data_IF_214821300296
#
_entry.id   IF_214821300296
#
_cell.length_a   1.000
_cell.length_b   1.000
_cell.length_c   1.000
_cell.angle_alpha   90.00
_cell.angle_beta   90.00
_cell.angle_gamma   90.00
#
_symmetry.space_group_name_H-M   'P 1'
#
loop_
_entity.id
_entity.type
_entity.pdbx_description
1 polymer ?
#
# COMPACT_ATOMS: atom_id res chain seq x y z
N UNK A 1 8.05 -5.70 -19.49
CA UNK A 1 7.85 -6.61 -18.68
C UNK A 1 6.54 -6.30 -17.98
N UNK A 2 5.64 -6.84 -17.93
CA UNK A 2 4.58 -6.86 -17.12
C UNK A 2 3.96 -7.75 -15.57
N UNK A 3 4.49 -6.38 -14.91
CA UNK A 3 4.46 -6.90 -13.41
C UNK A 3 3.22 -8.01 -12.94
N UNK A 4 3.30 -8.95 -12.63
CA UNK A 4 2.14 -10.04 -12.03
C UNK A 4 1.35 -9.69 -10.93
N UNK A 5 2.00 -9.13 -10.39
CA UNK A 5 1.64 -8.58 -8.69
C UNK A 5 1.55 -7.50 -8.34
N UNK A 6 0.82 -6.73 -8.20
CA UNK A 6 0.80 -5.30 -7.56
C UNK A 6 0.14 -5.35 -5.59
N UNK A 7 1.22 -5.17 -5.16
CA UNK A 7 0.24 -4.88 -3.68
C UNK A 7 0.19 -3.38 -3.19
N UNK A 8 -0.57 -2.86 -2.39
CA UNK A 8 -1.09 -1.37 -1.65
C UNK A 8 -0.91 -1.61 -0.05
N UNK A 9 -0.38 -1.06 0.43
CA UNK A 9 0.01 -1.43 2.28
C UNK A 9 -0.27 0.72 2.57
N UNK A 10 -0.58 0.78 3.39
CA UNK A 10 -0.99 1.80 4.27
C UNK A 10 0.31 2.91 4.79
N UNK A 11 1.10 3.63 4.80
CA UNK A 11 1.93 4.11 5.78
C UNK A 11 1.36 4.48 7.21
N UNK A 12 2.76 4.77 7.83
CA UNK A 12 2.44 4.69 9.42
C UNK A 12 2.93 6.03 9.89
N UNK A 13 2.51 6.36 11.02
CA UNK A 13 2.89 7.71 12.07
C UNK A 13 4.64 7.19 12.52
N UNK A 14 5.13 6.71 12.74
CA UNK A 14 6.44 5.80 13.27
C UNK A 14 7.36 6.19 11.87
N UNK A 15 8.24 7.14 11.71
CA UNK A 15 9.56 7.10 10.85
C UNK A 15 10.96 7.60 11.19
N UNK A 16 11.89 6.45 10.21
CA UNK A 16 13.42 6.40 10.80
C UNK A 16 13.97 7.05 9.41
N UNK A 17 14.82 8.35 9.46
CA UNK A 17 15.28 8.64 7.87
C UNK A 17 16.79 8.24 8.04
N UNK A 18 16.71 6.65 8.25
CA UNK A 18 18.15 6.06 7.93
C UNK A 18 18.96 6.70 6.83
N UNK A 19 18.26 7.07 6.01
CA UNK A 19 19.50 7.05 4.70
C UNK A 19 19.17 6.36 3.89
N UNK A 20 19.12 4.58 4.07
CA UNK A 20 19.17 3.93 3.55
C UNK A 20 18.36 4.09 2.14
N UNK A 21 18.51 3.63 0.99
CA UNK A 21 17.89 4.08 -0.46
C UNK A 21 18.33 2.52 -1.45
N UNK A 22 17.27 1.98 -1.66
CA UNK A 22 17.80 0.95 -2.70
C UNK A 22 17.50 1.44 -3.99
N UNK A 23 18.29 1.76 -4.48
CA UNK A 23 18.44 2.71 -6.06
C UNK A 23 18.80 1.80 -7.19
N UNK A 24 19.43 0.77 -6.95
CA UNK A 24 19.54 -0.78 -7.85
C UNK A 24 18.11 -0.77 -8.47
N UNK A 25 17.09 -0.93 -7.18
CA UNK A 25 16.12 -1.82 -7.78
C UNK A 25 14.69 -0.83 -7.69
N UNK A 26 15.16 0.36 -7.83
CA UNK A 26 14.54 1.29 -8.60
C UNK A 26 14.46 1.98 -9.53
N UNK A 27 13.16 1.91 -10.16
CA UNK A 27 13.15 2.29 -11.62
C UNK A 27 12.23 3.15 -12.05
N UNK A 28 12.23 3.99 -12.02
CA UNK A 28 10.99 5.27 -12.63
C UNK A 28 10.15 4.15 -13.78
N UNK A 29 9.33 4.03 -13.86
CA UNK A 29 8.26 3.58 -14.61
C UNK A 29 7.76 4.57 -16.04
N UNK A 30 8.59 4.36 -16.88
CA UNK A 30 7.80 5.13 -17.73
C UNK A 30 6.44 5.20 -18.21
N UNK A 31 5.72 4.01 -18.54
CA UNK A 31 4.52 3.90 -18.25
C UNK A 31 3.40 4.44 -17.77
N UNK A 32 3.93 4.79 -16.27
CA UNK A 32 3.49 5.96 -15.33
C UNK A 32 4.01 6.98 -15.15
N UNK A 33 4.90 7.40 -16.13
CA UNK A 33 4.98 8.83 -16.14
C UNK A 33 4.21 10.26 -16.12
N UNK A 34 3.54 10.28 -16.78
CA UNK A 34 2.25 11.25 -16.77
C UNK A 34 1.22 11.20 -15.36
N UNK A 35 1.11 9.52 -14.79
CA UNK A 35 0.37 9.86 -13.50
C UNK A 35 1.65 9.96 -12.22
N UNK A 36 2.66 10.11 -12.57
CA UNK A 36 3.35 10.30 -11.63
C UNK A 36 3.51 11.87 -11.43
N UNK A 37 3.77 12.67 -12.77
CA UNK A 37 3.62 14.22 -13.23
C UNK A 37 2.16 14.51 -12.05
N UNK A 38 1.05 13.70 -12.13
CA UNK A 38 0.37 14.33 -11.38
C UNK A 38 0.23 14.31 -9.94
N UNK A 39 0.92 12.95 -9.91
CA UNK A 39 1.30 12.72 -8.32
C UNK A 39 1.96 14.09 -7.87
N UNK A 40 3.31 14.09 -8.62
CA UNK A 40 3.78 15.31 -8.13
C UNK A 40 3.53 16.87 -8.12
N UNK A 41 2.01 17.15 -8.86
CA UNK A 41 1.71 18.15 -9.12
C UNK A 41 0.87 18.07 -7.55
N UNK A 42 -0.11 17.08 -7.34
CA UNK A 42 -0.76 17.09 -6.29
C UNK A 42 -0.04 16.83 -4.40
N UNK A 43 1.16 16.77 -4.99
CA UNK A 43 2.34 16.52 -3.62
C UNK A 43 2.79 17.96 -3.63
N UNK A 44 2.32 18.85 -4.02
CA UNK A 44 2.85 20.64 -4.09
C UNK A 44 2.15 21.10 -2.97
N UNK A 45 0.93 20.79 -2.69
CA UNK A 45 0.07 21.20 -1.80
C UNK A 45 0.10 20.39 -0.26
N UNK A 46 1.08 19.45 0.29
CA UNK A 46 1.19 18.74 1.09
C UNK A 46 2.85 19.44 1.25
N UNK A 47 3.12 19.81 0.94
CA UNK A 47 4.83 20.59 0.99
C UNK A 47 5.15 20.72 2.14
N UNK A 48 3.94 21.62 2.81
CA UNK A 48 4.12 22.35 4.10
C UNK A 48 4.47 21.51 5.56
N UNK A 49 3.82 20.12 4.68
CA UNK A 49 4.00 19.33 6.18
C UNK A 49 5.44 17.96 5.93
N UNK A 50 6.16 18.13 4.92
CA UNK A 50 7.38 17.58 4.45
C UNK A 50 8.68 18.08 5.49
N UNK A 51 9.44 17.23 6.01
CA UNK A 51 10.71 17.81 6.61
C UNK A 51 12.18 17.42 5.56
N UNK A 52 12.20 18.47 4.79
CA UNK A 52 12.97 18.53 3.76
C UNK A 52 14.58 18.90 4.49
N UNK A 53 15.19 18.56 5.86
CA UNK A 53 16.23 18.54 6.55
C UNK A 53 16.65 17.17 6.93
N UNK A 54 15.74 16.39 6.75
CA UNK A 54 15.62 14.64 7.39
C UNK A 54 16.18 14.50 5.89
N UNK A 55 17.12 13.15 5.76
CA UNK A 55 17.99 12.46 5.40
C UNK A 55 16.76 11.56 3.88
N UNK A 56 16.96 11.50 2.75
CA UNK A 56 16.16 10.73 1.91
C UNK A 56 16.50 9.45 2.14
N UNK A 57 14.84 8.35 2.92
CA UNK A 57 15.28 7.36 2.83
C UNK A 57 14.34 6.52 1.86
N UNK A 58 14.60 5.40 1.37
CA UNK A 58 13.36 4.84 0.40
C UNK A 58 12.18 4.50 0.83
N UNK A 59 11.06 4.55 0.43
CA UNK A 59 9.46 4.34 1.29
C UNK A 59 9.66 3.23 2.81
N UNK A 60 10.00 2.20 1.87
CA UNK A 60 10.07 0.71 2.40
C UNK A 60 10.68 0.98 3.86
N UNK A 61 11.41 1.51 3.88
CA UNK A 61 12.82 1.65 4.74
C UNK A 61 12.58 2.49 5.98
N UNK A 62 11.89 3.76 5.47
CA UNK A 62 11.21 4.74 6.19
C UNK A 62 9.96 4.55 7.17
N UNK A 63 9.08 3.72 6.78
CA UNK A 63 8.19 3.48 7.80
C UNK A 63 8.60 2.10 8.84
N UNK A 64 8.60 2.62 10.16
CA UNK A 64 8.63 1.39 11.46
C UNK A 64 7.64 1.29 12.06
N UNK A 65 6.78 1.37 11.49
CA UNK A 65 5.54 1.45 12.24
C UNK A 65 4.92 -0.25 13.01
N UNK A 66 4.15 -1.18 13.41
CA UNK A 66 3.77 -2.16 13.65
C UNK A 66 3.42 -2.78 12.91
N UNK A 67 3.49 -2.49 11.69
CA UNK A 67 3.04 -3.20 10.50
C UNK A 67 4.33 -4.10 9.59
N UNK A 68 5.05 -2.70 9.82
CA UNK A 68 6.83 -2.93 8.80
C UNK A 68 7.73 -3.80 9.97
N UNK A 69 7.41 -3.38 11.17
CA UNK A 69 8.39 -4.08 11.99
C UNK A 69 7.92 -5.80 12.25
N UNK A 70 7.40 -6.32 11.80
CA UNK A 70 7.01 -7.49 11.62
C UNK A 70 8.86 -8.28 11.08
N UNK A 71 9.13 -9.50 11.69
CA UNK A 71 10.43 -9.78 11.55
C UNK A 71 10.02 -10.44 9.93
N UNK A 72 11.52 -10.17 9.28
CA UNK A 72 11.24 -10.59 7.88
C UNK A 72 10.29 -9.99 6.51
N UNK A 73 9.78 -9.15 6.91
CA UNK A 73 8.71 -8.51 6.07
C UNK A 73 9.41 -8.07 4.87
N UNK A 74 10.09 -7.04 5.70
CA UNK A 74 10.97 -6.11 4.46
C UNK A 74 12.09 -6.49 3.61
N UNK A 75 12.69 -7.54 3.92
CA UNK A 75 13.63 -8.60 3.04
C UNK A 75 12.54 -9.43 2.45
N UNK A 76 11.75 -10.05 2.70
CA UNK A 76 10.87 -10.96 1.94
C UNK A 76 10.01 -9.97 0.56
N UNK A 77 9.58 -8.59 1.35
CA UNK A 77 9.50 -7.55 0.20
C UNK A 77 10.16 -7.37 -1.06
N UNK A 78 11.23 -7.09 -0.48
CA UNK A 78 12.71 -5.90 -1.01
C UNK A 78 13.20 -7.19 -2.03
N UNK A 79 13.58 -9.06 -1.49
CA UNK A 79 13.71 -9.94 -2.85
C UNK A 79 12.48 -9.64 -3.97
N UNK A 80 11.67 -9.80 -3.48
CA UNK A 80 10.12 -9.73 -4.50
C UNK A 80 10.25 -8.67 -5.51
N UNK A 81 10.11 -7.32 -4.80
CA UNK A 81 10.75 -6.30 -5.32
C UNK A 81 11.50 -6.17 -6.22
N UNK A 82 13.31 -6.89 -6.16
CA UNK A 82 14.29 -6.55 -6.61
C UNK A 82 14.40 -7.64 -7.74
N UNK A 83 13.20 -8.84 -7.46
CA UNK A 83 13.55 -10.15 -8.69
C UNK A 83 12.22 -9.36 -10.04
N UNK A 84 11.42 -8.41 -9.61
CA UNK A 84 10.69 -8.04 -10.62
C UNK A 84 9.47 -8.65 -10.79
N UNK A 85 8.79 -9.28 -9.55
CA UNK A 85 7.67 -10.50 -9.47
C UNK A 85 6.64 -9.79 -8.41
N UNK A 86 6.55 -8.53 -7.43
CA UNK A 86 5.94 -7.67 -7.54
C UNK A 86 6.33 -6.38 -7.75
N UNK A 87 5.53 -5.34 -7.91
CA UNK A 87 5.50 -3.69 -7.26
C UNK A 87 4.69 -3.64 -6.00
N UNK A 88 5.20 -2.82 -5.17
CA UNK A 88 4.84 -2.21 -3.83
C UNK A 88 4.22 -0.92 -3.33
N UNK A 89 2.65 -0.31 -3.50
CA UNK A 89 2.92 0.91 -3.60
C UNK A 89 2.79 1.34 -2.04
N UNK A 90 2.70 2.28 -1.76
CA UNK A 90 2.80 2.88 0.06
C UNK A 90 1.99 3.72 -0.24
N UNK A 91 0.15 3.96 0.23
CA UNK A 91 -0.52 4.99 0.09
C UNK A 91 -0.18 6.02 1.84
N UNK A 92 -0.27 7.00 1.17
CA UNK A 92 0.71 7.95 2.23
C UNK A 92 0.04 8.66 2.41
N UNK A 93 -0.10 9.55 3.99
CA UNK A 93 -0.46 10.85 4.09
C UNK A 93 0.21 11.84 3.61
N UNK A 94 1.38 12.08 3.48
CA UNK A 94 2.45 13.13 3.13
C UNK A 94 2.60 12.81 1.52
N UNK A 95 2.90 11.95 1.33
CA UNK A 95 2.86 11.82 -0.53
C UNK A 95 1.85 11.32 -1.36
N UNK A 96 0.68 10.86 -0.93
CA UNK A 96 -0.33 10.20 -1.19
C UNK A 96 -0.28 8.78 -1.37
N UNK A 97 0.89 8.78 -2.48
CA UNK A 97 1.03 7.21 -3.17
C UNK A 97 2.66 7.19 -3.13
N UNK A 98 3.48 6.27 -2.77
CA UNK A 98 4.78 6.20 -3.27
C UNK A 98 4.85 4.48 -3.39
N UNK A 99 5.78 4.34 -4.61
CA UNK A 99 6.62 3.23 -4.94
C UNK A 99 8.11 2.78 -3.32
N UNK A 100 7.73 1.69 -3.27
CA UNK A 100 8.04 1.11 -2.15
C UNK A 100 9.68 1.17 -2.40
N UNK A 101 10.54 1.66 -2.94
CA UNK A 101 11.72 2.32 -2.90
C UNK A 101 11.98 3.58 -3.69
N UNK A 102 11.19 4.42 -4.01
CA UNK A 102 10.89 5.60 -3.96
C UNK A 102 11.41 6.27 -2.94
N UNK A 103 12.78 7.44 -2.74
CA UNK A 103 13.32 8.01 -2.12
C UNK A 103 12.55 9.13 -1.56
N UNK A 104 12.17 9.52 0.13
CA UNK A 104 11.45 10.02 0.34
C UNK A 104 11.91 10.76 1.59
N UNK A 105 11.30 12.52 1.94
CA UNK A 105 11.61 12.79 3.30
C UNK A 105 10.61 12.31 4.66
N UNK A 106 11.10 11.93 5.87
CA UNK A 106 10.03 12.29 6.97
C UNK A 106 9.00 13.29 6.78
N UNK A 107 7.87 13.41 7.47
CA UNK A 107 6.78 14.50 7.49
C UNK A 107 5.85 14.03 8.30
N UNK A 108 5.17 15.24 8.80
CA UNK A 108 4.14 14.82 10.31
C UNK A 108 2.92 15.36 9.25
N UNK A 109 2.27 14.14 8.51
CA UNK A 109 0.60 13.90 8.15
C UNK A 109 0.13 13.11 8.59
N UNK A 110 -1.53 12.77 8.84
CA UNK A 110 -2.24 11.58 9.23
C UNK A 110 -3.05 11.56 8.02
N UNK A 111 -3.42 10.29 7.52
CA UNK A 111 -4.89 10.06 6.57
C UNK A 111 -5.92 9.64 6.77
N UNK A 112 -6.45 11.44 7.79
CA UNK A 112 -7.27 11.82 8.43
C UNK A 112 -7.97 13.27 7.67
N UNK A 113 -9.05 13.52 8.51
CA UNK A 113 -9.87 14.84 8.07
C UNK A 113 -9.46 15.55 6.66
N UNK A 114 -8.94 16.59 6.72
CA UNK A 114 -8.61 17.29 5.83
C UNK A 114 -7.27 16.79 4.80
N UNK A 115 -6.48 16.16 5.18
CA UNK A 115 -5.19 15.65 4.58
C UNK A 115 -6.61 14.05 3.79
N UNK A 116 -7.22 13.52 4.63
CA UNK A 116 -7.83 12.76 3.73
C UNK A 116 -9.22 13.26 2.46
N UNK A 117 -9.44 14.62 3.24
CA UNK A 117 -9.87 15.22 2.07
C UNK A 117 -9.10 15.59 0.62
N UNK A 118 -8.02 16.36 1.22
CA UNK A 118 -6.93 16.54 0.02
C UNK A 118 -6.92 15.92 -0.71
N UNK A 119 -6.15 14.59 -0.73
CA UNK A 119 -6.03 13.55 -1.40
C UNK A 119 -7.39 12.57 -2.51
N UNK A 120 -8.29 12.78 -1.61
CA UNK A 120 -9.67 12.55 -2.60
C UNK A 120 -10.00 13.32 -3.69
N UNK A 121 -9.66 14.73 -3.72
CA UNK A 121 -9.89 15.96 -4.15
C UNK A 121 -9.19 15.90 -5.53
N UNK A 122 -7.81 16.17 -5.06
CA UNK A 122 -6.82 15.30 -6.08
C UNK A 122 -6.38 14.37 -6.45
N UNK A 123 -7.36 13.33 -6.78
CA UNK A 123 -7.74 11.97 -7.28
C UNK A 123 -6.73 11.09 -7.16
N UNK A 124 -6.70 10.71 -5.87
CA UNK A 124 -5.69 10.12 -5.40
C UNK A 124 -6.46 8.55 -6.26
N UNK A 125 -7.87 7.97 -5.73
CA UNK A 125 -8.21 7.42 -6.39
C UNK A 125 -8.19 6.67 -7.90
N UNK A 126 -8.01 7.96 -8.61
CA UNK A 126 -8.08 8.34 -10.01
C UNK A 126 -6.72 7.52 -10.31
N UNK A 127 -5.32 7.89 -9.74
CA UNK A 127 -4.05 7.86 -9.65
C UNK A 127 -3.96 6.20 -9.42
N UNK A 128 -4.38 5.74 -8.33
CA UNK A 128 -4.56 3.83 -8.10
C UNK A 128 -5.21 3.36 -9.32
N UNK A 129 -5.99 3.89 -10.10
CA UNK A 129 -7.31 3.32 -11.17
C UNK A 129 -6.11 2.73 -12.15
N UNK A 130 -5.23 4.37 -12.23
CA UNK A 130 -4.34 4.22 -13.75
C UNK A 130 -3.07 3.40 -13.54
N UNK A 131 -2.66 3.07 -12.26
CA UNK A 131 -1.85 2.50 -12.31
C UNK A 131 -1.95 0.82 -12.65
N UNK A 132 -3.14 0.41 -11.93
CA UNK A 132 -3.51 -0.62 -12.61
C UNK A 132 -4.19 -0.65 -14.22
N UNK A 133 -4.82 0.22 -14.56
CA UNK A 133 -5.17 -0.03 -16.08
C UNK A 133 -3.59 0.13 -16.69
N UNK A 134 -2.10 0.60 -16.30
CA UNK A 134 -1.14 0.85 -17.04
C UNK A 134 -0.08 -0.11 -16.63
N UNK A 135 -0.10 -0.99 -15.71
CA UNK A 135 0.81 -2.08 -15.30
C UNK A 135 -0.01 -3.21 -15.94
N UNK A 136 -1.36 -3.23 -15.72
CA UNK A 136 -2.10 -4.70 -15.69
C UNK A 136 -1.74 -5.67 -15.36
N UNK A 137 -1.40 -5.63 -14.64
CA UNK A 137 -1.37 -6.59 -13.44
C UNK A 137 -2.21 -7.68 -13.45
N UNK A 138 -1.55 -9.06 -13.01
CA UNK A 138 -2.66 -10.28 -13.53
C UNK A 138 -3.36 -9.99 -11.66
N UNK A 139 -2.90 -9.71 -10.62
CA UNK A 139 -3.22 -9.77 -9.40
C UNK A 139 -3.01 -8.49 -8.62
N UNK A 140 -4.25 -8.12 -8.15
CA UNK A 140 -3.88 -6.65 -7.32
C UNK A 140 -4.06 -6.93 -5.54
N UNK A 141 -3.52 -6.49 -4.74
CA UNK A 141 -3.95 -7.35 -3.31
C UNK A 141 -3.83 -6.10 -2.17
N UNK A 142 -4.53 -5.58 -1.67
CA UNK A 142 -4.37 -4.32 -0.46
C UNK A 142 -4.67 -4.95 1.07
N UNK A 143 -3.98 -4.84 1.88
CA UNK A 143 -3.72 -4.53 3.62
C UNK A 143 -4.32 -3.87 4.26
N UNK A 144 -5.24 -3.61 4.66
CA UNK A 144 -5.87 -2.52 5.30
C UNK A 144 -6.61 -2.59 6.33
N UNK A 145 -7.14 -2.43 7.39
CA UNK A 145 -7.26 -2.73 8.56
C UNK A 145 -8.43 -2.12 8.58
N UNK A 146 -9.24 -1.19 7.94
CA UNK A 146 -10.18 -0.46 7.44
C UNK A 146 -11.15 -0.70 6.80
N UNK A 147 -12.64 -0.37 7.48
CA UNK A 147 -13.55 -0.23 5.70
C UNK A 147 -13.67 -0.14 4.81
N UNK A 148 -14.14 -0.57 3.83
CA UNK A 148 -13.75 0.09 2.27
C UNK A 148 -14.70 1.25 2.41
N UNK A 149 -15.07 1.93 3.54
CA UNK A 149 -16.22 3.22 2.79
C UNK A 149 -15.35 4.23 3.52
N UNK A 150 -15.98 5.57 3.13
CA UNK A 150 -15.12 6.65 3.71
C UNK A 150 -15.28 6.69 5.31
N UNK A 151 -16.60 6.50 5.52
CA UNK A 151 -16.52 6.53 7.12
C UNK A 151 -15.80 5.39 7.97
N UNK A 152 -15.39 6.02 9.11
CA UNK A 152 -14.95 4.92 10.08
C UNK A 152 -13.14 5.04 10.39
N UNK A 153 -12.69 4.92 11.07
CA UNK A 153 -11.18 4.39 12.01
C UNK A 153 -10.25 3.92 10.87
N UNK A 154 -9.26 4.47 10.31
CA UNK A 154 -8.27 3.90 9.63
C UNK A 154 -9.32 3.53 8.06
N UNK A 155 -10.71 3.66 7.75
CA UNK A 155 -10.84 3.47 6.63
C UNK A 155 -10.31 4.39 5.23
N UNK A 156 -9.67 5.37 5.44
CA UNK A 156 -9.10 6.27 3.85
C UNK A 156 -8.40 5.38 3.93
N UNK A 157 -7.16 4.47 3.98
CA UNK A 157 -6.54 4.31 3.15
C UNK A 157 -7.33 2.67 2.39
N UNK A 158 -7.89 2.32 3.26
CA UNK A 158 -8.92 1.23 2.04
C UNK A 158 -9.74 1.73 1.38
N UNK A 159 -10.39 2.88 1.99
CA UNK A 159 -11.38 3.56 0.42
C UNK A 159 -10.56 3.87 -0.61
N UNK A 160 -9.46 4.53 -0.69
CA UNK A 160 -8.48 4.93 -1.74
C UNK A 160 -8.38 3.88 -2.26
N UNK A 161 -7.69 2.80 -2.19
CA UNK A 161 -7.52 1.83 -2.92
C UNK A 161 -8.97 0.49 -3.11
N UNK A 162 -9.76 0.69 -2.73
CA UNK A 162 -11.26 -0.10 -2.91
C UNK A 162 -11.50 0.78 -4.20
N UNK A 163 -11.96 2.38 -4.24
CA UNK A 163 -12.18 3.07 -5.27
C UNK A 163 -11.36 3.12 -6.39
N UNK A 164 -10.07 3.03 -6.18
CA UNK A 164 -9.16 2.94 -7.28
C UNK A 164 -9.06 2.04 -8.36
N UNK A 165 -9.39 0.69 -7.40
CA UNK A 165 -9.75 -0.53 -8.03
C UNK A 165 -10.73 -0.78 -8.76
N UNK A 166 -12.27 -0.21 -8.01
CA UNK A 166 -13.22 -0.26 -8.52
C UNK A 166 -13.22 0.32 -10.28
N UNK A 167 -12.69 1.54 -9.83
CA UNK A 167 -12.21 2.27 -10.95
C UNK A 167 -11.69 1.99 -12.09
N UNK A 168 -10.25 1.25 -12.06
CA UNK A 168 -10.05 0.75 -12.81
C UNK A 168 -10.77 -1.10 -13.31
N UNK A 169 -11.41 -1.96 -13.00
CA UNK A 169 -12.24 -2.07 -13.30
C UNK A 169 -13.48 -2.08 -13.99
N UNK A 170 -14.00 -0.46 -13.54
CA UNK A 170 -15.31 -0.14 -14.26
C UNK A 170 -14.88 0.49 -15.78
N UNK A 171 -13.46 0.66 -16.26
CA UNK A 171 -12.89 1.23 -17.31
C UNK A 171 -12.44 -0.24 -18.36
N UNK A 172 -12.58 -1.68 -17.75
CA UNK A 172 -12.31 -2.47 -18.24
C UNK A 172 -10.97 -3.27 -18.15
N UNK A 173 -10.70 -2.81 -16.70
CA UNK A 173 -9.52 -3.61 -16.51
C UNK A 173 -9.57 -5.14 -16.02
N UNK A 174 -9.33 -6.44 -16.09
CA UNK A 174 -9.51 -7.84 -16.13
C UNK A 174 -8.94 -8.23 -14.98
N UNK A 175 -8.73 -8.05 -14.29
CA UNK A 175 -7.39 -9.05 -13.34
C UNK A 175 -7.80 -10.63 -13.19
N UNK A 176 -6.99 -11.49 -13.08
CA UNK A 176 -7.12 -12.45 -12.47
C UNK A 176 -8.25 -12.66 -10.83
N UNK A 177 -7.46 -11.43 -10.20
CA UNK A 177 -7.66 -11.61 -8.67
C UNK A 177 -7.19 -9.60 -8.35
N UNK A 178 -8.39 -9.50 -7.67
CA UNK A 178 -8.58 -8.48 -7.17
C UNK A 178 -9.08 -8.62 -5.66
N UNK A 179 -8.18 -7.97 -4.76
CA UNK A 179 -9.10 -7.66 -3.16
C UNK A 179 -8.21 -7.30 -2.04
N UNK A 180 -8.84 -7.41 -1.22
CA UNK A 180 -8.38 -6.24 0.19
C UNK A 180 -7.82 -7.61 1.36
N UNK A 181 -6.87 -7.56 2.15
CA UNK A 181 -6.84 -8.60 3.28
C UNK A 181 -7.17 -6.92 4.25
N UNK A 182 -8.09 -7.96 5.19
CA UNK A 182 -8.68 -6.52 6.28
C UNK A 182 -9.14 -7.17 7.28
N UNK A 183 -8.97 -6.43 8.54
CA UNK A 183 -9.27 -6.80 9.91
C UNK A 183 -10.73 -7.53 9.92
N UNK A 184 -11.58 -8.75 9.67
CA UNK A 184 -12.02 -9.20 10.45
C UNK A 184 -13.12 -9.31 11.66
N UNK A 185 -11.84 -9.52 12.41
CA UNK A 185 -11.91 -9.61 14.56
C UNK A 185 -11.09 -9.08 14.97
N UNK A 186 -11.16 -8.63 16.14
CA UNK A 186 -9.97 -8.42 17.61
C UNK A 186 -10.09 -7.15 17.41
N UNK A 187 -9.38 -6.61 18.27
CA UNK A 187 -9.05 -4.96 18.71
C UNK A 187 -7.86 -4.70 19.15
N UNK A 188 -7.26 -3.21 19.10
CA UNK A 188 -6.35 -2.83 19.58
C UNK A 188 -5.19 -2.68 18.46
N UNK A 189 -5.21 -1.33 17.65
CA UNK A 189 -4.56 -0.87 17.08
C UNK A 189 -3.08 -1.76 16.39
N UNK A 190 -2.38 -1.71 17.52
CA UNK A 190 -0.75 -2.68 17.46
C UNK A 190 -1.34 -3.61 16.98
N UNK A 191 -1.84 -4.59 17.86
CA UNK A 191 -2.70 -5.90 17.40
C UNK A 191 -2.88 -6.29 15.76
N UNK A 192 -3.31 -5.14 15.51
CA UNK A 192 -4.26 -6.16 14.41
C UNK A 192 -3.24 -5.13 13.74
N UNK A 193 -2.43 -4.26 13.59
CA UNK A 193 -1.32 -3.31 12.49
C UNK A 193 -0.27 -4.53 12.62
N UNK A 194 -0.08 -5.13 13.47
CA UNK A 194 0.60 -6.37 12.99
C UNK A 194 0.52 -7.55 13.05
N UNK A 195 -1.17 -8.00 12.89
CA UNK A 195 -1.21 -9.20 12.39
C UNK A 195 -1.75 -8.87 11.02
N UNK A 196 -1.78 -7.78 10.32
CA UNK A 196 -1.88 -7.09 8.91
C UNK A 196 -0.34 -7.51 8.15
N UNK A 197 0.70 -7.21 9.34
CA UNK A 197 2.05 -7.46 9.13
C UNK A 197 2.21 -8.81 8.61
N UNK A 198 2.12 -9.23 9.29
CA UNK A 198 2.17 -11.18 9.69
C UNK A 198 1.36 -11.32 8.41
N UNK A 199 0.34 -11.11 8.24
CA UNK A 199 -0.48 -11.86 7.03
C UNK A 199 0.30 -11.50 5.62
N UNK A 200 0.60 -10.09 5.71
CA UNK A 200 1.50 -9.84 4.32
C UNK A 200 2.64 -10.90 4.15
N UNK A 201 3.64 -10.81 5.60
CA UNK A 201 4.27 -11.29 5.45
C UNK A 201 4.30 -12.91 4.92
N UNK A 202 3.29 -13.96 5.87
CA UNK A 202 3.15 -14.97 5.17
C UNK A 202 2.75 -15.23 3.64
N UNK A 203 2.17 -13.88 2.95
CA UNK A 203 1.57 -14.36 2.12
C UNK A 203 2.73 -13.96 0.74
N UNK A 204 3.73 -12.89 0.98
CA UNK A 204 4.87 -13.00 0.79
C UNK A 204 5.96 -14.11 0.83
N UNK A 205 5.58 -14.58 1.48
CA UNK A 205 6.59 -15.80 1.76
C UNK A 205 6.02 -17.50 1.22
N UNK A 206 4.81 -16.94 1.22
CA UNK A 206 3.73 -18.37 0.30
C UNK A 206 3.87 -17.70 -1.38
N UNK A 207 4.63 -17.03 -1.97
CA UNK A 207 5.12 -16.84 -3.14
C UNK A 207 3.33 -16.26 -3.79
N UNK A 208 2.79 -15.20 -3.28
CA UNK A 208 1.52 -14.97 -3.64
C UNK A 208 0.45 -16.18 -4.11
N UNK A 209 0.38 -17.78 -3.30
CA UNK A 209 -0.22 -18.63 -3.45
C UNK A 209 -1.67 -18.55 -3.53
N UNK A 210 -2.81 -18.57 -4.46
CA UNK A 210 -4.19 -18.21 -4.69
C UNK A 210 -4.63 -19.65 -3.56
N UNK A 211 -3.85 -20.77 -2.95
CA UNK A 211 -4.42 -21.57 -1.85
C UNK A 211 -4.23 -20.39 -0.82
N UNK A 212 -3.42 -19.58 -0.63
CA UNK A 212 -3.24 -18.70 0.85
C UNK A 212 -4.58 -17.70 0.76
N UNK A 213 -5.17 -17.27 -0.26
CA UNK A 213 -6.06 -16.30 -0.45
C UNK A 213 -7.20 -16.88 0.07
N UNK A 214 -7.55 -18.47 -0.64
CA UNK A 214 -8.57 -18.65 -0.34
C UNK A 214 -8.64 -19.88 0.76
N UNK A 215 -7.74 -19.78 1.44
CA UNK A 215 -7.66 -20.47 2.86
C UNK A 215 -8.19 -19.38 3.96
N UNK A 216 -7.74 -17.47 3.81
CA UNK A 216 -7.78 -16.60 4.74
C UNK A 216 -9.64 -16.27 4.32
N UNK A 217 -9.88 -16.40 3.17
CA UNK A 217 -11.39 -16.27 2.59
C UNK A 217 -12.01 -17.03 3.36
N UNK A 218 -11.80 -18.61 3.63
CA UNK A 218 -12.83 -19.37 4.07
C UNK A 218 -12.37 -19.67 5.45
N UNK A 219 -11.40 -19.29 6.27
CA UNK A 219 -10.82 -19.65 7.99
C UNK A 219 -10.43 -18.32 8.34
N UNK A 220 -10.13 -17.68 7.44
CA UNK A 220 -9.18 -16.19 7.94
C UNK A 220 -7.81 -16.66 8.06
N UNK A 221 -7.40 -15.37 8.73
CA UNK A 221 -5.42 -15.56 9.38
C UNK A 221 -5.69 -15.00 10.70
N UNK A 222 -5.69 -15.82 11.53
CA UNK A 222 -5.77 -15.34 13.32
C UNK A 222 -4.00 -15.57 13.55
N UNK A 223 -4.04 -14.07 13.97
CA UNK A 223 -2.43 -13.89 14.88
C UNK A 223 -2.89 -13.24 15.97
N UNK A 224 -2.50 -13.28 17.08
CA UNK A 224 -2.96 -12.60 18.15
C UNK A 224 -3.86 -12.26 18.82
N UNK A 225 -4.93 -13.06 18.76
CA UNK A 225 -6.01 -12.81 19.21
C UNK A 225 -7.11 -11.66 17.33
N UNK A 226 -6.24 -11.49 16.86
CA UNK A 226 -6.91 -10.74 15.91
C UNK A 226 -7.28 -11.42 14.97
N UNK A 227 -8.02 -11.48 13.97
CA UNK A 227 -8.29 -12.27 12.55
C UNK A 227 -8.66 -11.51 11.50
N UNK A 228 -7.65 -11.64 10.49
CA UNK A 228 -7.59 -10.84 9.23
C UNK A 228 -8.41 -11.95 8.41
N UNK A 229 -9.57 -10.93 7.19
CA UNK A 229 -9.79 -12.02 6.13
C UNK A 229 -9.74 -10.98 5.07
N UNK A 230 -10.34 -12.01 3.75
CA UNK A 230 -10.13 -11.37 2.57
C UNK A 230 -11.47 -11.05 1.56
N UNK A 231 -11.18 -10.18 1.18
CA UNK A 231 -12.85 -9.33 0.34
C UNK A 231 -12.07 -9.34 -1.14
N UNK A 232 -13.15 -9.53 -2.20
CA UNK A 232 -12.71 -9.36 -3.58
C UNK A 232 -13.22 -8.09 -3.39
N UNK A 233 -12.50 -7.14 -4.56
CA UNK A 233 -13.62 -5.36 -5.38
C UNK A 233 -13.64 -5.98 -5.81
N UNK A 234 -15.34 -5.35 -6.30
CA UNK A 234 -16.16 -5.66 -7.55
C UNK A 234 -16.73 -4.61 -7.83
#
# INVERSE_FOLDING_TARGET
MSVPVVCFIPCCKAKEDTGKTAIPCFQPDSVLEETYRRLERARQGMKGCVETASKKTSALYLYTGHFYSVEGLVDAAENLLCSGRMRLFIISAGYGLLDAFEPCHTYEAVMSGRTARYWRDAGLAEIIAEICLKLEPDHVYGFFAGSPGWSGAGAKYRYFFTAGVQQALRAGWVPTRAGCFYRRSGRGVTAIMQALGKCFCEFLNADFRESFVQNVMLDGFCWNGVEIGYEEVS
#
